data_IF_875683210036
#
_entry.id   IF_875683210036
#
_cell.length_a   1.000
_cell.length_b   1.000
_cell.length_c   1.000
_cell.angle_alpha   90.00
_cell.angle_beta   90.00
_cell.angle_gamma   90.00
#
_symmetry.space_group_name_H-M   'P 1'
#
loop_
_entity.id
_entity.type
_entity.pdbx_description
1 polymer ?
#
# COMPACT_ATOMS: atom_id res chain seq x y z
N UNK A 1 21.13 9.03 14.00
CA UNK A 1 20.50 9.45 13.23
C UNK A 1 21.59 9.70 12.12
N UNK A 2 22.08 11.27 12.21
CA UNK A 2 22.76 12.37 11.59
C UNK A 2 23.63 10.98 10.59
N UNK A 3 24.47 10.45 11.11
CA UNK A 3 25.23 8.84 11.05
C UNK A 3 25.13 8.26 9.86
N UNK A 4 23.81 7.51 10.21
CA UNK A 4 23.14 6.77 9.54
C UNK A 4 22.60 7.10 8.30
N UNK A 5 21.87 8.46 8.57
CA UNK A 5 21.42 9.68 7.10
C UNK A 5 22.78 9.29 6.30
N UNK A 6 23.58 10.09 6.45
CA UNK A 6 24.60 10.39 5.57
C UNK A 6 25.13 9.06 5.06
N UNK A 7 25.53 8.02 5.48
CA UNK A 7 25.67 6.37 5.76
C UNK A 7 24.94 6.03 4.40
N UNK A 8 23.72 5.86 4.37
CA UNK A 8 22.30 5.70 3.29
C UNK A 8 22.57 6.55 2.02
N UNK A 9 22.62 8.00 2.09
CA UNK A 9 22.81 8.56 0.95
C UNK A 9 24.07 8.12 0.27
N UNK A 10 25.10 7.66 0.83
CA UNK A 10 26.04 6.92 0.33
C UNK A 10 27.30 8.03 -0.37
N UNK A 11 27.02 9.99 -0.49
CA UNK A 11 27.81 10.72 -0.46
C UNK A 11 26.45 12.16 -0.44
N UNK A 12 27.65 13.03 0.12
CA UNK A 12 27.26 14.89 -0.23
C UNK A 12 26.78 14.93 -1.81
N UNK A 13 26.01 16.41 -1.76
CA UNK A 13 26.10 16.61 -3.43
C UNK A 13 27.27 16.47 -4.06
N UNK A 14 27.78 16.12 -5.14
CA UNK A 14 29.07 15.41 -5.89
C UNK A 14 29.40 16.84 -6.63
N UNK A 15 30.55 17.01 -5.85
CA UNK A 15 31.21 18.68 -6.82
C UNK A 15 31.45 18.05 -8.09
N UNK A 16 32.00 19.42 -9.31
CA UNK A 16 31.71 18.38 -10.79
C UNK A 16 33.12 17.84 -11.01
N UNK A 17 33.13 17.04 -12.09
CA UNK A 17 33.88 15.77 -11.99
C UNK A 17 34.87 16.40 -12.73
N UNK A 18 36.18 16.15 -12.02
CA UNK A 18 37.30 16.61 -11.97
C UNK A 18 38.49 15.39 -10.77
N UNK A 19 38.35 14.22 -10.95
CA UNK A 19 39.56 13.61 -9.97
C UNK A 19 39.28 11.93 -10.28
N UNK A 20 41.07 11.50 -11.09
CA UNK A 20 41.05 10.35 -11.22
C UNK A 20 42.05 9.31 -10.31
N UNK A 21 41.43 8.03 -10.23
CA UNK A 21 41.46 6.59 -9.40
C UNK A 21 41.28 6.50 -8.38
N UNK A 22 40.57 5.50 -8.55
CA UNK A 22 40.81 3.54 -7.83
C UNK A 22 40.37 2.66 -8.33
N UNK A 23 40.99 1.52 -9.06
CA UNK A 23 40.68 0.51 -8.84
C UNK A 23 40.95 -0.65 -8.01
N UNK A 24 40.46 -1.64 -7.16
CA UNK A 24 40.52 -2.34 -6.55
C UNK A 24 39.61 -3.67 -6.64
N UNK A 25 40.59 -4.67 -6.85
CA UNK A 25 39.69 -6.27 -6.65
C UNK A 25 38.97 -6.60 -5.29
N UNK A 26 37.93 -6.92 -5.05
CA UNK A 26 37.29 -7.38 -3.90
C UNK A 26 37.51 -9.25 -4.15
N UNK A 27 37.59 -9.89 -3.17
CA UNK A 27 37.39 -11.20 -2.89
C UNK A 27 36.13 -11.40 -2.67
N UNK A 28 35.36 -12.98 -2.54
CA UNK A 28 34.22 -13.09 -2.10
C UNK A 28 34.38 -12.91 -0.52
N UNK A 29 33.17 -11.80 0.17
CA UNK A 29 33.10 -11.83 1.49
C UNK A 29 31.93 -13.20 1.60
N UNK A 30 32.12 -13.63 3.24
CA UNK A 30 30.90 -14.43 3.21
C UNK A 30 30.02 -14.01 3.99
N UNK A 31 28.62 -13.81 3.50
CA UNK A 31 27.72 -13.25 4.39
C UNK A 31 26.89 -13.83 5.16
N UNK A 32 27.44 -15.05 5.35
CA UNK A 32 26.56 -15.84 6.52
C UNK A 32 26.79 -15.30 7.73
N UNK A 33 28.24 -15.37 8.29
CA UNK A 33 29.14 -14.72 9.48
C UNK A 33 28.89 -13.40 10.03
N UNK A 34 28.93 -12.67 8.84
CA UNK A 34 29.02 -11.46 8.94
C UNK A 34 27.28 -11.15 10.15
N UNK A 35 25.93 -11.27 9.64
CA UNK A 35 24.95 -10.88 9.50
C UNK A 35 24.26 -11.62 11.07
N UNK A 36 24.67 -12.80 11.44
CA UNK A 36 24.31 -13.64 12.34
C UNK A 36 24.44 -13.43 13.95
N UNK A 37 26.03 -12.45 13.82
CA UNK A 37 26.78 -12.10 15.58
C UNK A 37 26.06 -10.80 15.95
N UNK A 38 25.83 -10.36 17.12
CA UNK A 38 25.08 -9.79 17.54
C UNK A 38 25.63 -8.24 18.49
N UNK A 39 25.77 -7.38 18.21
CA UNK A 39 26.26 -6.09 18.86
C UNK A 39 25.67 -4.51 18.28
N UNK A 40 24.62 -4.42 19.41
CA UNK A 40 23.50 -3.15 18.35
C UNK A 40 24.00 -1.82 17.94
N UNK A 41 24.81 -1.45 17.83
CA UNK A 41 25.40 -0.06 17.28
C UNK A 41 26.30 -0.46 16.41
N UNK A 42 27.48 -0.87 15.88
CA UNK A 42 28.88 -1.45 15.42
C UNK A 42 28.10 -2.03 13.52
N UNK A 43 26.81 -2.65 14.75
CA UNK A 43 26.23 -4.17 13.66
C UNK A 43 25.49 -3.23 12.27
N UNK A 44 24.73 -2.01 12.38
CA UNK A 44 23.86 -1.76 11.60
C UNK A 44 24.58 -1.66 10.41
N UNK A 45 25.78 -0.17 10.98
CA UNK A 45 26.62 0.14 9.72
C UNK A 45 26.81 -1.21 9.10
N UNK A 46 27.55 -1.73 9.38
CA UNK A 46 28.38 -3.20 8.39
C UNK A 46 26.98 -4.25 7.92
N UNK A 47 25.93 -3.88 8.34
CA UNK A 47 24.57 -4.63 7.90
C UNK A 47 24.34 -3.48 6.45
N UNK A 48 24.36 -2.42 6.08
CA UNK A 48 24.19 -1.37 5.35
C UNK A 48 25.28 -1.64 3.83
N UNK A 49 26.02 -1.65 4.50
CA UNK A 49 27.66 -1.70 3.55
C UNK A 49 28.15 -3.23 2.94
N UNK A 50 27.53 -4.77 3.74
CA UNK A 50 27.56 -5.62 2.88
C UNK A 50 26.63 -5.96 2.22
N UNK A 51 25.24 -5.21 2.32
CA UNK A 51 24.14 -5.25 1.38
C UNK A 51 24.08 -4.34 0.44
N UNK A 52 25.01 -3.08 0.16
CA UNK A 52 25.09 -2.33 -0.69
C UNK A 52 26.40 -2.97 -1.66
N UNK A 53 27.52 -3.95 -1.20
CA UNK A 53 27.94 -4.93 -1.70
C UNK A 53 27.27 -5.85 -2.61
N UNK A 54 26.21 -6.23 -1.87
CA UNK A 54 25.68 -7.52 -2.21
C UNK A 54 24.56 -7.39 -3.58
N UNK A 55 24.02 -5.84 -3.60
CA UNK A 55 23.01 -5.52 -4.27
C UNK A 55 23.80 -5.33 -5.90
N UNK A 56 25.12 -5.75 -5.85
CA UNK A 56 25.88 -5.31 -7.06
C UNK A 56 25.05 -6.46 -8.31
N UNK A 57 25.33 -6.38 -9.20
CA UNK A 57 24.65 -7.49 -11.01
C UNK A 57 25.18 -8.98 -10.85
N UNK A 58 24.33 -9.37 -9.95
CA UNK A 58 24.85 -10.96 -10.35
C UNK A 58 23.64 -11.57 -10.84
N UNK A 59 23.84 -13.07 -11.53
CA UNK A 59 22.44 -13.66 -11.75
C UNK A 59 21.67 -14.04 -10.65
N UNK A 60 20.37 -14.54 -11.21
CA UNK A 60 19.45 -14.76 -10.36
C UNK A 60 19.84 -16.35 -9.77
N UNK A 61 19.79 -16.48 -8.64
CA UNK A 61 20.14 -18.02 -7.87
C UNK A 61 19.22 -18.24 -6.76
N UNK A 62 18.94 -19.82 -6.61
CA UNK A 62 18.10 -19.68 -5.45
C UNK A 62 18.99 -19.29 -4.19
N UNK A 63 20.07 -19.48 -3.90
CA UNK A 63 21.09 -18.86 -2.79
C UNK A 63 20.67 -17.31 -2.70
N UNK A 64 20.67 -16.98 -3.57
CA UNK A 64 20.60 -15.50 -3.18
C UNK A 64 19.54 -14.62 -3.03
N UNK A 65 18.33 -15.49 -3.77
CA UNK A 65 16.91 -15.57 -3.37
C UNK A 65 16.82 -15.48 -1.81
N UNK A 66 17.21 -16.45 -0.88
CA UNK A 66 17.34 -16.99 0.51
C UNK A 66 17.98 -15.57 0.74
N UNK A 67 19.03 -15.30 0.85
CA UNK A 67 19.81 -14.57 1.30
C UNK A 67 19.09 -12.63 1.35
N UNK A 68 18.81 -12.66 0.24
CA UNK A 68 18.01 -11.45 0.04
C UNK A 68 16.67 -11.41 0.96
N UNK A 69 15.78 -12.42 1.00
CA UNK A 69 14.67 -12.75 2.05
C UNK A 69 14.53 -12.80 3.25
N UNK A 70 16.00 -13.32 3.83
CA UNK A 70 16.01 -13.44 5.52
C UNK A 70 16.58 -11.94 5.82
N UNK A 71 17.65 -11.56 4.37
CA UNK A 71 17.93 -10.09 5.77
C UNK A 71 17.12 -9.33 5.70
N UNK A 72 16.41 -9.04 4.43
CA UNK A 72 15.00 -8.36 4.16
C UNK A 72 13.91 -8.79 5.52
N UNK A 73 13.73 -9.87 5.81
CA UNK A 73 13.32 -10.17 6.84
C UNK A 73 13.59 -10.06 8.83
N UNK A 74 14.52 -9.92 8.73
CA UNK A 74 15.43 -8.80 10.13
C UNK A 74 15.30 -7.70 9.55
N UNK A 75 15.32 -7.35 8.65
CA UNK A 75 14.99 -5.23 8.36
C UNK A 75 13.82 -5.27 8.85
N UNK A 76 12.73 -6.32 8.05
CA UNK A 76 11.38 -5.48 7.71
C UNK A 76 10.42 -6.18 9.30
N UNK A 77 10.37 -7.49 9.25
CA UNK A 77 9.64 -8.59 10.40
C UNK A 77 9.88 -7.68 11.88
N UNK A 78 10.81 -6.77 12.16
CA UNK A 78 10.74 -6.29 13.31
C UNK A 78 10.13 -4.64 13.99
N UNK A 79 9.71 -4.15 12.29
CA UNK A 79 8.90 -3.39 12.33
C UNK A 79 7.41 -3.78 12.23
N UNK A 80 6.70 -3.02 13.56
CA UNK A 80 5.40 -3.71 13.77
C UNK A 80 5.15 -4.17 14.87
N UNK A 81 5.99 -4.89 15.40
CA UNK A 81 6.13 -5.88 17.04
C UNK A 81 6.91 -5.09 17.78
N UNK A 82 7.75 -4.69 17.58
CA UNK A 82 8.97 -4.51 18.28
C UNK A 82 9.78 -3.13 18.09
N UNK A 83 10.30 -2.74 16.96
CA UNK A 83 11.08 -1.71 16.84
C UNK A 83 11.22 -1.12 14.80
N UNK A 84 10.62 -1.05 14.35
CA UNK A 84 10.60 0.08 12.62
C UNK A 84 12.29 0.93 12.10
N UNK A 85 13.31 0.61 13.96
CA UNK A 85 14.00 1.48 13.36
C UNK A 85 14.77 1.26 12.29
N UNK A 86 15.14 0.04 12.20
CA UNK A 86 16.25 -0.68 11.31
C UNK A 86 15.84 -0.74 9.51
N UNK A 87 14.24 -0.73 9.24
CA UNK A 87 14.13 -0.33 7.72
C UNK A 87 14.21 0.78 7.78
N UNK A 88 13.84 1.97 8.33
CA UNK A 88 13.69 3.29 8.63
C UNK A 88 14.99 4.14 8.48
N UNK A 89 16.06 3.03 9.15
CA UNK A 89 17.55 3.43 9.19
C UNK A 89 18.42 3.90 7.66
N UNK A 90 17.87 2.90 6.84
CA UNK A 90 17.92 3.30 5.32
C UNK A 90 17.43 3.10 4.42
N UNK A 91 15.61 3.67 4.41
CA UNK A 91 15.03 3.59 3.38
C UNK A 91 15.13 3.66 2.04
N UNK A 92 15.99 4.39 1.57
CA UNK A 92 17.07 3.98 -0.15
C UNK A 92 17.37 2.69 0.00
N UNK A 93 18.37 1.72 1.14
CA UNK A 93 18.59 0.85 1.29
C UNK A 93 17.49 -0.53 1.15
N UNK A 94 16.99 -0.47 1.63
CA UNK A 94 15.51 -1.26 1.77
C UNK A 94 14.71 -1.30 0.76
N UNK A 95 14.63 0.14 0.50
CA UNK A 95 14.00 0.35 -1.19
C UNK A 95 14.61 -0.67 -2.31
N UNK A 96 15.89 -0.71 -2.38
CA UNK A 96 16.61 -1.23 -3.16
C UNK A 96 17.02 -2.84 -3.37
N UNK A 97 16.94 -3.05 -1.75
CA UNK A 97 16.99 -4.82 -1.65
C UNK A 97 15.55 -4.56 -1.44
N UNK A 98 14.25 -4.49 -1.58
CA UNK A 98 13.30 -4.91 -2.46
C UNK A 98 13.05 -4.52 -3.44
N UNK A 99 13.46 -4.35 -4.25
CA UNK A 99 14.10 -3.96 -6.49
C UNK A 99 14.57 -5.50 -6.15
N UNK A 100 15.83 -5.50 -5.85
CA UNK A 100 16.62 -6.78 -5.81
C UNK A 100 15.96 -7.75 -6.07
N UNK A 101 15.05 -8.11 -5.22
CA UNK A 101 14.85 -8.95 -4.59
C UNK A 101 13.23 -9.51 -5.44
N UNK A 102 12.96 -8.13 -5.67
CA UNK A 102 11.74 -8.43 -6.75
C UNK A 102 12.42 -9.22 -8.59
N UNK A 103 13.15 -8.47 -8.61
CA UNK A 103 13.72 -8.92 -9.70
C UNK A 103 14.47 -10.49 -9.70
N UNK A 104 15.20 -10.69 -8.73
CA UNK A 104 15.94 -12.05 -8.27
C UNK A 104 14.36 -13.32 -8.06
N UNK A 105 13.52 -13.06 -7.53
CA UNK A 105 12.55 -13.60 -7.70
C UNK A 105 11.40 -14.06 -8.90
N UNK A 106 11.94 -13.04 -9.94
CA UNK A 106 10.88 -13.21 -10.62
C UNK A 106 11.90 -14.22 -11.95
N UNK A 107 13.45 -13.29 -11.83
CA UNK A 107 14.05 -13.84 -12.51
C UNK A 107 14.33 -15.73 -12.46
N UNK A 108 14.37 -16.43 -11.24
CA UNK A 108 14.05 -17.62 -10.64
C UNK A 108 13.08 -17.96 -11.34
N UNK A 109 11.74 -17.60 -10.61
CA UNK A 109 10.19 -18.36 -11.00
C UNK A 109 9.66 -18.31 -11.40
N UNK A 110 10.13 -16.86 -12.85
CA UNK A 110 9.06 -16.47 -13.49
C UNK A 110 7.54 -16.34 -13.31
N UNK A 111 6.57 -16.78 -14.15
CA UNK A 111 5.38 -16.63 -13.75
C UNK A 111 4.92 -16.63 -12.32
N UNK A 112 5.71 -17.92 -11.74
CA UNK A 112 5.37 -18.23 -10.02
C UNK A 112 5.55 -16.81 -8.90
N UNK A 113 6.15 -15.69 -9.37
CA UNK A 113 6.64 -14.44 -8.81
C UNK A 113 6.06 -13.52 -9.68
N UNK A 114 5.23 -13.39 -10.53
CA UNK A 114 4.99 -11.79 -11.11
C UNK A 114 4.08 -10.91 -9.95
N UNK A 115 3.41 -11.63 -9.32
CA UNK A 115 2.42 -10.97 -8.58
C UNK A 115 3.44 -10.70 -7.22
N UNK A 116 4.35 -11.23 -6.54
CA UNK A 116 4.79 -11.31 -5.20
C UNK A 116 6.07 -10.30 -5.56
N UNK A 117 6.76 -10.44 -6.72
CA UNK A 117 7.96 -9.53 -7.66
C UNK A 117 7.17 -7.92 -7.59
N UNK A 118 5.68 -7.89 -8.15
CA UNK A 118 5.16 -6.36 -8.13
C UNK A 118 4.97 -5.90 -6.86
N UNK A 119 4.13 -6.85 -5.65
CA UNK A 119 4.32 -6.16 -4.35
C UNK A 119 5.74 -6.00 -3.86
N UNK A 120 6.89 -6.49 -3.78
CA UNK A 120 7.79 -6.22 -3.49
C UNK A 120 8.22 -4.90 -3.93
N UNK A 121 8.23 -4.27 -5.10
CA UNK A 121 8.17 -3.18 -6.19
C UNK A 121 7.31 -1.90 -4.98
N UNK A 122 6.17 -2.25 -4.65
CA UNK A 122 4.92 -1.59 -4.27
C UNK A 122 5.53 -1.26 -2.72
N UNK A 123 6.19 -2.36 -1.94
CA UNK A 123 7.42 -1.80 -0.79
C UNK A 123 8.18 -1.02 -0.91
N UNK A 124 8.91 -1.62 -1.97
CA UNK A 124 9.86 -0.33 -2.42
C UNK A 124 9.53 0.78 -3.07
N UNK A 125 8.50 1.46 -3.51
CA UNK A 125 8.16 2.43 -3.67
C UNK A 125 7.33 3.48 -2.59
N UNK A 126 7.23 2.54 -1.34
CA UNK A 126 6.50 3.34 0.12
C UNK A 126 7.93 3.34 0.68
N UNK A 127 9.31 2.33 0.66
CA UNK A 127 10.15 2.89 1.16
C UNK A 127 11.03 4.12 0.29
N UNK A 128 10.86 4.61 -0.95
CA UNK A 128 10.97 5.67 -1.48
C UNK A 128 10.92 6.71 -1.25
N UNK A 129 8.90 7.11 -0.63
CA UNK A 129 8.45 8.33 -0.26
C UNK A 129 8.89 8.48 1.04
N UNK A 130 9.50 7.47 1.81
CA UNK A 130 9.52 7.31 3.18
C UNK A 130 10.99 8.49 3.09
N UNK A 131 11.78 8.28 1.77
CA UNK A 131 13.06 8.95 1.97
C UNK A 131 12.94 10.59 1.11
N UNK A 132 11.98 10.20 0.33
CA UNK A 132 11.77 11.97 -0.03
C UNK A 132 10.95 12.41 0.87
N UNK A 133 9.97 12.10 1.49
CA UNK A 133 9.88 12.85 2.86
C UNK A 133 10.76 13.49 3.50
N UNK A 134 11.99 12.45 4.00
CA UNK A 134 12.85 13.34 4.98
C UNK A 134 13.93 14.09 4.35
N UNK A 135 14.01 14.07 3.27
CA UNK A 135 15.13 14.70 2.19
C UNK A 135 14.59 15.51 1.37
N UNK A 136 13.71 15.89 0.82
CA UNK A 136 12.92 16.74 0.30
C UNK A 136 13.29 16.80 -1.43
N UNK A 137 13.98 15.58 -1.66
CA UNK A 137 14.57 15.03 -2.94
C UNK A 137 15.00 13.54 -2.84
N UNK A 138 14.74 13.45 -4.41
CA UNK A 138 14.87 11.92 -4.88
C UNK A 138 16.22 11.81 -4.97
N UNK A 139 16.97 11.02 -4.71
CA UNK A 139 18.83 10.32 -5.11
C UNK A 139 18.78 9.80 -6.14
N UNK A 140 19.33 10.96 -7.37
CA UNK A 140 19.21 9.83 -8.73
C UNK A 140 20.93 9.26 -8.58
N UNK A 141 21.83 9.72 -7.93
CA UNK A 141 23.33 8.92 -8.08
C UNK A 141 23.96 8.33 -6.73
N UNK A 142 22.94 7.01 -5.79
CA UNK A 142 23.26 6.80 -4.96
C UNK A 142 23.86 5.54 -5.05
N UNK A 143 24.59 4.87 -3.97
CA UNK A 143 25.45 3.65 -4.22
C UNK A 143 24.67 2.70 -4.18
N UNK A 144 23.08 2.49 -3.78
CA UNK A 144 21.71 1.69 -3.92
C UNK A 144 21.65 1.54 -5.18
N UNK A 145 22.01 2.33 -6.46
CA UNK A 145 21.46 1.97 -7.90
C UNK A 145 19.79 1.87 -7.95
N UNK A 146 19.18 2.51 -7.36
CA UNK A 146 17.58 2.47 -7.16
C UNK A 146 17.08 4.21 -7.24
N UNK A 147 16.06 3.82 -8.02
CA UNK A 147 14.88 5.36 -8.14
C UNK A 147 13.97 5.28 -8.77
N UNK A 148 13.08 6.13 -8.13
CA UNK A 148 11.40 6.05 -8.26
C UNK A 148 11.29 5.72 -9.91
N UNK A 149 11.81 6.15 -10.81
CA UNK A 149 11.33 6.09 -12.26
C UNK A 149 11.91 4.21 -12.52
N UNK A 150 13.09 3.86 -12.63
CA UNK A 150 13.11 2.08 -12.20
C UNK A 150 12.37 1.71 -11.46
N UNK A 151 11.73 1.90 -10.33
CA UNK A 151 11.12 1.14 -9.71
C UNK A 151 9.38 1.07 -10.68
N UNK A 152 8.79 2.28 -11.20
CA UNK A 152 7.76 2.33 -11.73
C UNK A 152 7.89 1.95 -12.78
N UNK A 153 9.01 1.98 -13.69
CA UNK A 153 9.05 0.89 -15.14
C UNK A 153 8.92 -0.42 -14.96
N UNK A 154 9.94 -0.96 -13.92
CA UNK A 154 9.77 -2.37 -13.10
C UNK A 154 8.13 -2.63 -12.76
N UNK A 155 7.54 -1.74 -11.87
CA UNK A 155 6.25 -2.09 -11.85
C UNK A 155 5.21 -2.34 -12.43
N UNK A 156 5.05 -1.72 -13.56
CA UNK A 156 4.50 -1.16 -14.98
C UNK A 156 4.67 -2.42 -15.52
N UNK A 157 5.85 -2.78 -16.04
CA UNK A 157 6.42 -3.92 -16.54
C UNK A 157 5.45 -5.17 -16.06
N UNK A 158 6.09 -5.40 -14.97
CA UNK A 158 5.45 -6.81 -14.02
C UNK A 158 3.63 -6.51 -13.60
N UNK A 159 2.99 -5.54 -13.92
CA UNK A 159 2.01 -5.23 -13.92
C UNK A 159 1.05 -5.77 -14.78
N UNK A 160 1.75 -5.30 -16.32
CA UNK A 160 1.34 -5.48 -17.86
C UNK A 160 1.29 -7.03 -18.06
N UNK A 161 3.06 -7.58 -17.34
CA UNK A 161 2.94 -9.35 -17.59
C UNK A 161 2.11 -10.37 -16.59
N UNK A 162 1.41 -9.78 -15.49
CA UNK A 162 0.61 -10.36 -14.41
C UNK A 162 -0.78 -10.19 -15.15
N UNK A 163 -1.34 -8.89 -15.88
CA UNK A 163 -2.70 -9.01 -16.49
C UNK A 163 -2.67 -10.21 -16.96
N UNK A 164 -1.68 -10.19 -17.90
CA UNK A 164 -1.45 -11.64 -19.06
C UNK A 164 -1.95 -12.43 -18.81
N UNK A 165 -1.50 -12.92 -17.52
CA UNK A 165 -1.73 -14.56 -16.66
C UNK A 165 -3.58 -14.48 -16.02
N UNK A 166 -4.32 -14.20 -16.37
CA UNK A 166 -5.87 -13.69 -15.71
C UNK A 166 -6.33 -15.25 -15.96
N UNK A 167 -6.08 -16.67 -16.16
CA UNK A 167 -6.54 -17.61 -15.84
C UNK A 167 -5.84 -18.44 -14.49
N UNK A 168 -5.18 -17.40 -13.60
CA UNK A 168 -4.98 -18.02 -12.19
C UNK A 168 -4.64 -16.48 -11.17
N UNK A 169 -4.35 -15.55 -11.94
CA UNK A 169 -3.92 -14.56 -10.82
C UNK A 169 -5.06 -14.25 -9.51
N UNK A 170 -4.21 -14.47 -8.22
CA UNK A 170 -4.67 -13.88 -6.89
C UNK A 170 -5.78 -12.81 -7.41
N UNK A 171 -6.16 -12.24 -8.44
CA UNK A 171 -6.38 -11.24 -8.72
C UNK A 171 -7.78 -10.89 -8.52
N UNK A 172 -8.76 -10.51 -7.56
CA UNK A 172 -10.05 -9.43 -7.89
C UNK A 172 -11.20 -10.04 -7.69
N UNK A 173 -11.69 -10.65 -6.84
CA UNK A 173 -12.86 -10.97 -6.65
C UNK A 173 -14.15 -10.18 -7.85
N UNK A 174 -14.92 -10.98 -8.36
CA UNK A 174 -15.69 -11.06 -9.19
C UNK A 174 -17.25 -10.97 -8.63
N UNK A 175 -17.69 -9.95 -8.79
CA UNK A 175 -19.23 -10.14 -8.11
C UNK A 175 -20.54 -10.95 -9.03
N UNK A 176 -20.94 -11.91 -9.01
CA UNK A 176 -21.60 -13.04 -9.58
C UNK A 176 -23.23 -12.12 -9.33
N UNK A 177 -23.58 -11.82 -8.35
CA UNK A 177 -24.91 -11.55 -8.16
C UNK A 177 -24.94 -9.98 -7.34
N UNK A 178 -24.85 -8.93 -8.07
CA UNK A 178 -24.44 -7.60 -7.42
C UNK A 178 -25.20 -7.15 -6.47
N UNK A 179 -26.82 -7.92 -6.79
CA UNK A 179 -27.75 -7.60 -5.58
C UNK A 179 -27.91 -8.32 -4.15
N UNK A 180 -27.03 -9.51 -4.34
CA UNK A 180 -26.92 -10.28 -2.96
C UNK A 180 -27.46 -9.83 -1.72
N UNK A 181 -28.02 -10.28 -1.17
CA UNK A 181 -28.41 -10.14 0.12
C UNK A 181 -28.33 -10.60 1.19
N UNK A 182 -27.44 -10.72 2.16
CA UNK A 182 -27.50 -11.71 3.62
C UNK A 182 -28.18 -10.81 4.62
N UNK A 183 -29.63 -11.20 4.86
CA UNK A 183 -30.33 -10.70 6.29
C UNK A 183 -29.18 -10.82 7.40
N UNK A 184 -28.43 -11.06 7.50
CA UNK A 184 -27.78 -11.61 8.82
C UNK A 184 -26.76 -10.68 9.22
N UNK A 185 -26.39 -10.24 8.26
CA UNK A 185 -24.96 -9.32 8.25
C UNK A 185 -25.36 -7.67 8.71
N UNK A 186 -24.92 -7.19 9.89
CA UNK A 186 -24.82 -5.82 10.39
C UNK A 186 -23.75 -5.31 9.73
N UNK A 187 -24.27 -4.40 8.25
CA UNK A 187 -22.86 -3.68 7.85
C UNK A 187 -23.56 -2.52 8.12
N UNK A 188 -22.10 -1.46 8.73
CA UNK A 188 -22.15 -0.20 9.18
C UNK A 188 -20.98 0.62 7.86
N UNK A 189 -21.92 1.88 7.17
CA UNK A 189 -21.19 2.49 6.39
C UNK A 189 -20.38 3.46 7.18
N UNK A 190 -18.92 4.26 7.27
CA UNK A 190 -18.20 5.31 7.83
C UNK A 190 -17.58 5.79 7.30
N UNK A 191 -17.81 7.52 7.25
CA UNK A 191 -17.40 8.65 6.70
C UNK A 191 -16.48 9.24 7.71
N UNK A 192 -15.94 10.33 7.22
CA UNK A 192 -15.10 11.40 8.23
C UNK A 192 -15.03 12.27 6.83
N UNK A 193 -16.21 13.62 7.29
CA UNK A 193 -16.08 14.75 6.35
C UNK A 193 -15.57 15.82 7.25
N UNK A 194 -14.88 16.59 7.42
CA UNK A 194 -14.19 17.89 7.96
C UNK A 194 -13.58 19.17 7.15
N UNK A 195 -14.44 19.00 6.22
CA UNK A 195 -14.11 20.46 4.88
C UNK A 195 -14.93 21.84 5.67
N UNK A 196 -14.12 23.05 4.77
CA UNK A 196 -14.17 24.10 5.03
C UNK A 196 -15.80 24.14 4.41
N UNK A 197 -16.94 24.02 4.95
CA UNK A 197 -18.43 24.17 4.15
C UNK A 197 -18.22 25.31 3.30
N UNK A 198 -17.85 26.72 3.81
CA UNK A 198 -17.70 27.73 2.72
C UNK A 198 -17.41 27.88 1.65
N UNK A 199 -16.30 27.20 1.50
CA UNK A 199 -15.14 26.94 0.45
C UNK A 199 -15.66 25.32 -0.46
N UNK A 200 -16.36 24.37 0.05
CA UNK A 200 -16.78 23.55 -0.75
C UNK A 200 -18.02 22.95 -0.24
N UNK A 201 -18.67 22.84 -1.82
CA UNK A 201 -20.18 21.73 -0.81
C UNK A 201 -19.98 19.98 -0.66
N UNK A 202 -18.35 19.72 -0.42
CA UNK A 202 -18.65 18.15 -0.53
C UNK A 202 -18.83 17.38 0.83
N UNK A 203 -18.71 17.87 1.73
CA UNK A 203 -19.54 16.98 2.97
C UNK A 203 -20.76 17.31 2.67
N UNK A 204 -21.68 17.88 2.00
CA UNK A 204 -23.07 17.99 1.76
C UNK A 204 -23.32 16.93 0.98
N UNK A 205 -22.66 17.18 0.04
CA UNK A 205 -23.16 15.93 -1.23
C UNK A 205 -22.58 14.30 -0.66
N UNK A 206 -21.56 14.08 -0.37
CA UNK A 206 -21.31 13.10 0.60
C UNK A 206 -22.07 12.93 1.61
N UNK A 207 -22.45 13.09 2.27
CA UNK A 207 -24.02 13.11 3.28
C UNK A 207 -25.11 12.42 2.48
N UNK A 208 -25.51 13.58 1.32
CA UNK A 208 -26.41 13.38 0.16
C UNK A 208 -26.10 11.51 -0.39
N UNK A 209 -25.40 11.18 -1.04
CA UNK A 209 -25.17 10.20 -1.76
C UNK A 209 -24.77 9.04 -0.65
N UNK A 210 -24.19 8.99 -0.28
CA UNK A 210 -23.77 7.97 0.97
C UNK A 210 -24.99 7.62 1.85
N UNK A 211 -25.90 8.93 1.98
CA UNK A 211 -27.07 8.53 2.70
C UNK A 211 -28.22 8.00 2.23
N UNK A 212 -28.73 8.37 0.83
CA UNK A 212 -29.36 7.57 -0.20
C UNK A 212 -29.11 6.20 -0.01
N UNK A 213 -27.73 6.08 -0.30
CA UNK A 213 -27.08 4.75 -0.67
C UNK A 213 -27.46 3.45 0.73
N UNK A 214 -27.04 3.99 1.40
CA UNK A 214 -27.74 3.50 3.12
C UNK A 214 -29.14 3.09 3.38
N UNK A 215 -29.50 4.26 3.09
CA UNK A 215 -30.74 4.23 3.02
C UNK A 215 -31.59 3.11 2.37
N UNK A 216 -31.57 3.26 1.34
CA UNK A 216 -32.06 2.16 0.03
C UNK A 216 -31.38 0.51 0.30
N UNK A 217 -30.30 0.28 1.08
CA UNK A 217 -30.34 -1.36 1.45
C UNK A 217 -29.94 -1.62 3.11
N UNK A 218 -30.51 -0.57 4.00
CA UNK A 218 -30.87 -0.95 4.92
C UNK A 218 -29.44 -0.72 6.10
N UNK A 219 -28.12 -0.19 5.70
CA UNK A 219 -27.27 -0.07 5.85
C UNK A 219 -27.19 1.27 7.39
N UNK A 220 -26.28 1.47 8.02
CA UNK A 220 -26.39 2.24 9.15
C UNK A 220 -25.12 3.52 8.57
N UNK A 221 -25.34 4.85 8.12
CA UNK A 221 -24.39 5.75 8.05
C UNK A 221 -23.92 5.83 9.28
N UNK A 222 -22.33 6.14 9.83
CA UNK A 222 -21.85 6.99 10.61
C UNK A 222 -21.19 8.19 9.41
N UNK A 223 -21.99 8.91 9.65
CA UNK A 223 -21.23 10.35 9.01
C UNK A 223 -20.79 11.46 9.85
N UNK A 224 -19.13 11.23 9.85
CA UNK A 224 -18.73 11.63 11.06
C UNK A 224 -18.10 13.53 11.12
N UNK A 225 -18.86 14.46 10.91
CA UNK A 225 -18.69 15.83 10.93
C UNK A 225 -17.13 16.16 11.80
N UNK A 226 -16.92 15.97 13.59
CA UNK A 226 -16.45 16.50 14.47
C UNK A 226 -15.10 15.63 14.03
N UNK A 227 -13.56 15.97 14.52
CA UNK A 227 -12.89 14.88 15.01
C UNK A 227 -12.82 14.23 15.53
N UNK A 228 -12.61 13.11 16.02
CA UNK A 228 -12.45 12.47 17.79
C UNK A 228 -10.85 12.79 18.27
N UNK A 229 -9.73 13.46 16.97
CA UNK A 229 -8.56 13.33 17.44
C UNK A 229 -8.35 15.04 16.71
N UNK A 230 -7.69 16.17 17.72
CA UNK A 230 -7.19 17.67 16.62
C UNK A 230 -5.87 17.64 17.06
N UNK A 231 -4.93 17.08 17.91
CA UNK A 231 -3.77 16.94 18.20
C UNK A 231 -2.80 15.95 17.23
N UNK A 232 -3.88 14.87 16.56
CA UNK A 232 -2.98 14.38 15.47
C UNK A 232 -3.35 14.41 14.12
N UNK A 233 -2.52 13.77 12.97
CA UNK A 233 -3.01 14.43 11.79
C UNK A 233 -4.16 13.63 11.73
N UNK A 234 -5.29 14.51 10.63
CA UNK A 234 -6.48 14.51 10.56
C UNK A 234 -6.85 12.98 9.86
N UNK A 235 -6.20 12.10 9.07
CA UNK A 235 -6.15 11.25 8.79
C UNK A 235 -6.34 10.17 9.51
N UNK A 236 -5.85 9.92 11.01
CA UNK A 236 -6.16 9.45 12.21
C UNK A 236 -7.24 9.35 12.55
N UNK A 237 -8.46 10.21 12.32
CA UNK A 237 -9.70 10.14 12.71
C UNK A 237 -10.62 8.77 11.78
N UNK A 238 -10.10 8.15 10.37
CA UNK A 238 -10.24 7.69 9.82
C UNK A 238 -10.39 6.12 10.79
N UNK A 239 -9.32 5.87 11.18
CA UNK A 239 -8.96 4.82 12.02
C UNK A 239 -9.50 4.74 13.18
N UNK A 240 -9.51 5.83 14.27
CA UNK A 240 -10.08 5.83 14.99
C UNK A 240 -11.90 6.05 15.14
N UNK A 241 -12.47 6.59 13.90
CA UNK A 241 -13.73 6.05 13.35
C UNK A 241 -14.16 4.47 13.39
N UNK A 242 -13.46 4.17 12.59
CA UNK A 242 -13.70 2.80 12.35
C UNK A 242 -13.71 1.72 14.03
N UNK A 243 -12.42 2.02 14.35
CA UNK A 243 -12.11 1.09 15.77
C UNK A 243 -13.52 1.64 16.85
N UNK A 244 -14.12 2.64 16.96
CA UNK A 244 -14.93 3.48 18.04
C UNK A 244 -16.11 2.66 17.66
N UNK A 245 -16.50 1.66 16.27
CA UNK A 245 -17.64 1.23 15.75
C UNK A 245 -17.41 -0.15 15.28
N UNK A 246 -16.88 -0.34 14.89
CA UNK A 246 -16.22 -1.78 14.59
C UNK A 246 -17.02 -2.62 15.82
N UNK A 247 -17.10 -2.63 16.66
CA UNK A 247 -17.72 -4.01 17.54
C UNK A 247 -19.32 -4.14 17.37
N UNK A 248 -20.04 -3.33 16.79
CA UNK A 248 -21.41 -2.67 16.66
C UNK A 248 -21.69 -3.25 15.30
N UNK A 249 -21.17 -3.66 14.65
CA UNK A 249 -21.46 -4.40 13.35
C UNK A 249 -20.54 -5.37 12.66
N UNK A 250 -20.65 -6.63 12.10
CA UNK A 250 -19.94 -7.54 11.31
C UNK A 250 -19.17 -7.18 10.39
N UNK A 251 -19.52 -5.98 10.04
CA UNK A 251 -18.17 -5.30 8.73
C UNK A 251 -18.79 -4.11 8.85
N UNK A 252 -17.90 -3.04 8.91
CA UNK A 252 -17.54 -1.49 8.62
C UNK A 252 -16.83 -1.42 7.05
N UNK A 253 -17.57 -0.92 6.45
CA UNK A 253 -16.99 -0.29 5.03
C UNK A 253 -16.93 1.17 5.37
N UNK A 254 -15.35 1.42 5.34
CA UNK A 254 -14.96 2.89 4.98
C UNK A 254 -15.07 3.25 4.07
N UNK A 255 -15.45 4.78 3.28
CA UNK A 255 -15.60 5.04 2.16
C UNK A 255 -14.98 6.66 2.60
N UNK A 256 -14.31 7.21 2.23
CA UNK A 256 -13.63 8.79 2.01
C UNK A 256 -14.66 9.67 1.42
N UNK A 257 -14.53 11.22 1.97
CA UNK A 257 -15.43 11.96 2.14
C UNK A 257 -16.13 11.83 0.35
N UNK A 258 -14.70 11.84 -0.48
CA UNK A 258 -14.56 12.51 -1.83
C UNK A 258 -15.01 11.14 -2.74
N UNK A 259 -15.90 10.28 -2.17
CA UNK A 259 -15.97 9.09 -2.86
C UNK A 259 -18.05 9.27 -2.55
N UNK A 260 -18.57 8.72 -3.76
CA UNK A 260 -19.65 8.44 -4.14
C UNK A 260 -20.47 7.24 -4.73
N UNK A 261 -21.46 6.84 -4.62
CA UNK A 261 -22.25 5.55 -4.82
C UNK A 261 -22.75 6.11 -6.15
N UNK A 262 -22.55 5.00 -7.28
CA UNK A 262 -23.23 5.67 -8.92
C UNK A 262 -23.93 4.52 -8.70
N UNK A 263 -23.96 3.56 -8.77
CA UNK A 263 -24.63 2.33 -8.88
C UNK A 263 -25.67 1.73 -7.94
N UNK A 264 -26.66 2.09 -7.46
CA UNK A 264 -27.59 1.93 -6.00
C UNK A 264 -28.12 0.44 -6.27
N UNK A 265 -27.82 -0.39 -7.44
CA UNK A 265 -28.34 -1.52 -7.45
C UNK A 265 -27.42 -2.64 -6.90
N UNK A 266 -26.03 -2.25 -6.89
CA UNK A 266 -25.05 -2.84 -6.25
C UNK A 266 -25.32 -2.58 -4.48
N UNK A 267 -25.13 -4.15 -3.86
CA UNK A 267 -24.72 -4.17 -2.80
C UNK A 267 -23.56 -4.46 -2.01
N UNK A 268 -23.26 -3.82 -0.48
CA UNK A 268 -22.23 -4.36 0.21
C UNK A 268 -22.13 -5.86 0.47
N UNK A 269 -23.05 -6.45 0.72
CA UNK A 269 -22.92 -8.22 0.78
C UNK A 269 -22.97 -8.25 -0.25
N UNK A 270 -22.97 -8.19 -1.60
CA UNK A 270 -22.68 -8.50 -2.75
C UNK A 270 -21.15 -8.82 -2.64
N UNK A 271 -20.67 -7.69 -2.38
CA UNK A 271 -18.79 -8.01 -2.23
C UNK A 271 -18.05 -9.30 -1.52
N UNK A 272 -18.42 -8.95 0.00
CA UNK A 272 -18.48 -9.60 0.91
C UNK A 272 -18.41 -11.27 0.52
N UNK A 273 -19.85 -11.27 0.18
CA UNK A 273 -20.09 -12.69 -0.36
C UNK A 273 -19.16 -13.26 -1.77
N UNK A 274 -18.81 -12.31 -2.87
CA UNK A 274 -17.91 -12.85 -3.48
C UNK A 274 -16.56 -13.16 -3.04
N UNK A 275 -15.64 -12.16 -1.88
CA UNK A 275 -14.82 -12.15 -1.27
C UNK A 275 -15.24 -13.73 -0.07
N UNK A 276 -16.41 -14.23 0.35
CA UNK A 276 -16.03 -15.20 0.56
C UNK A 276 -16.11 -16.59 0.34
N UNK A 277 -16.70 -16.91 -1.39
CA UNK A 277 -16.59 -17.43 -2.35
C UNK A 277 -15.12 -17.96 -2.52
N UNK A 278 -14.21 -17.70 -1.90
CA UNK A 278 -12.88 -17.73 -2.39
C UNK A 278 -12.03 -17.64 -1.04
N UNK A 279 -12.34 -16.55 -0.28
CA UNK A 279 -11.60 -16.51 1.13
C UNK A 279 -12.64 -17.06 2.46
N UNK A 280 -12.71 -17.68 2.57
CA UNK A 280 -13.99 -17.71 3.67
C UNK A 280 -14.00 -17.22 4.94
N UNK A 281 -11.74 -16.66 5.32
CA UNK A 281 -11.84 -16.47 6.45
C UNK A 281 -11.24 -14.97 6.18
N UNK A 282 -11.75 -14.84 4.94
CA UNK A 282 -11.66 -12.95 4.55
C UNK A 282 -12.14 -11.94 6.04
N UNK A 283 -11.19 -11.09 6.21
CA UNK A 283 -10.95 -9.93 7.41
C UNK A 283 -11.31 -8.64 6.16
N UNK A 284 -10.46 -8.26 5.45
CA UNK A 284 -10.04 -6.95 4.93
C UNK A 284 -10.63 -7.09 3.31
N UNK A 285 -11.61 -6.77 2.63
CA UNK A 285 -11.04 -6.58 1.34
C UNK A 285 -11.50 -4.88 0.96
N UNK A 286 -10.15 -5.06 -0.51
CA UNK A 286 -9.50 -3.46 -0.37
C UNK A 286 -9.39 -3.64 -1.95
N UNK A 287 -9.30 -2.54 -2.72
CA UNK A 287 -8.89 -2.48 -4.17
C UNK A 287 -7.12 -2.16 -4.19
N UNK A 288 -7.06 -2.49 -5.28
CA UNK A 288 -5.34 -1.86 -5.60
C UNK A 288 -5.76 -0.90 -6.86
N UNK A 289 -5.05 0.19 -6.87
CA UNK A 289 -4.99 1.39 -8.08
C UNK A 289 -3.35 1.26 -8.76
N UNK A 290 -3.38 2.37 -9.96
CA UNK A 290 -1.55 2.03 -10.08
C UNK A 290 -0.58 2.83 -9.31
N UNK A 291 -1.03 3.25 -8.30
CA UNK A 291 -0.13 3.02 -7.12
C UNK A 291 0.38 1.96 -6.32
N UNK A 292 -0.96 1.02 -5.65
CA UNK A 292 -0.92 0.07 -4.35
C UNK A 292 -2.13 0.02 -4.06
N UNK A 293 -2.29 -0.56 -2.78
CA UNK A 293 -4.05 -0.82 -1.92
C UNK A 293 -4.16 0.85 -1.60
N UNK A 294 -5.37 1.00 -1.81
CA UNK A 294 -5.94 2.16 -1.70
C UNK A 294 -7.02 2.16 -0.37
N UNK A 295 -6.73 3.05 0.04
CA UNK A 295 -7.59 2.88 2.01
C UNK A 295 -8.62 4.19 1.46
N UNK A 296 -8.55 4.84 0.49
CA UNK A 296 -10.15 5.66 0.25
C UNK A 296 -11.61 5.04 0.40
N UNK A 297 -11.19 3.38 0.00
CA UNK A 297 -12.28 3.02 1.09
C UNK A 297 -11.90 1.34 0.39
N UNK A 298 -12.76 0.30 1.87
CA UNK A 298 -12.45 -0.53 2.16
C UNK A 298 -13.23 -1.33 2.82
N UNK A 299 -13.12 -2.40 2.96
CA UNK A 299 -13.93 -3.37 4.24
C UNK A 299 -13.37 -3.71 5.33
N UNK A 300 -14.05 -3.90 6.21
CA UNK A 300 -13.13 -4.56 7.42
C UNK A 300 -14.41 -5.49 8.02
N UNK A 301 -14.23 -6.28 8.50
CA UNK A 301 -14.56 -7.38 9.68
C UNK A 301 -14.66 -7.19 10.82
N UNK A 302 -14.92 -7.32 11.81
CA UNK A 302 -15.59 -7.66 13.45
C UNK A 302 -14.98 -8.85 13.60
N UNK A 303 -13.79 -9.32 13.70
CA UNK A 303 -12.71 -10.34 13.85
C UNK A 303 -11.90 -10.07 14.69
N UNK A 304 -11.13 -11.33 15.39
CA UNK A 304 -9.99 -11.11 16.25
C UNK A 304 -8.92 -10.42 15.04
N UNK A 305 -8.75 -10.92 13.81
CA UNK A 305 -7.69 -10.69 12.96
C UNK A 305 -8.25 -9.19 12.48
N UNK A 306 -9.57 -8.72 12.30
CA UNK A 306 -9.54 -7.35 11.98
C UNK A 306 -9.35 -6.20 12.74
N UNK A 307 -9.78 -6.60 14.25
CA UNK A 307 -9.38 -5.84 15.27
C UNK A 307 -7.66 -5.51 15.79
N UNK A 308 -6.90 -6.52 15.22
CA UNK A 308 -5.64 -6.81 15.42
C UNK A 308 -5.01 -5.87 14.44
N UNK A 309 -5.51 -5.80 13.38
CA UNK A 309 -4.76 -4.96 12.02
C UNK A 309 -5.05 -4.24 12.53
N UNK A 310 -6.17 -3.25 12.75
CA UNK A 310 -6.76 -2.11 13.15
C UNK A 310 -5.48 -1.54 13.82
N UNK A 311 -5.51 -2.14 15.32
CA UNK A 311 -4.98 -1.89 16.33
C UNK A 311 -3.23 -1.38 15.92
N UNK A 312 -2.77 -2.25 15.40
CA UNK A 312 -1.44 -2.49 14.70
C UNK A 312 -1.17 -1.59 13.91
N UNK A 313 -2.58 -1.12 12.81
CA UNK A 313 -2.02 0.05 12.35
C UNK A 313 -2.01 1.64 12.70
N UNK A 314 -3.03 1.68 14.04
CA UNK A 314 -2.80 3.05 14.82
C UNK A 314 -1.32 2.95 15.43
N UNK A 315 -1.21 2.12 15.88
CA UNK A 315 0.19 1.92 16.68
C UNK A 315 1.22 2.25 15.90
N UNK A 316 1.47 1.77 14.39
CA UNK A 316 2.36 2.32 13.71
C UNK A 316 2.30 3.72 13.21
N UNK A 317 1.05 4.40 13.32
CA UNK A 317 0.83 5.66 12.78
C UNK A 317 1.02 6.17 13.75
N UNK A 318 0.87 6.26 14.94
CA UNK A 318 0.79 7.08 16.23
C UNK A 318 2.73 6.96 16.79
N UNK A 319 3.23 6.18 15.90
CA UNK A 319 4.57 5.52 16.97
C UNK A 319 4.97 7.16 16.59
N UNK A 320 6.67 7.63 17.84
CA UNK A 320 6.95 8.89 17.71
C UNK A 320 8.01 8.43 16.74
N UNK A 321 8.35 10.09 16.18
CA UNK A 321 9.18 9.97 15.36
C UNK A 321 10.87 9.74 15.57
N UNK A 322 11.57 9.01 14.26
CA UNK A 322 11.58 8.80 13.20
C UNK A 322 10.75 7.68 12.88
N UNK A 323 9.89 6.69 14.31
CA UNK A 323 9.51 5.97 13.55
C UNK A 323 8.19 5.92 13.25
N UNK A 324 7.63 6.47 13.05
CA UNK A 324 5.90 7.00 12.24
C UNK A 324 5.68 7.39 11.34
N UNK A 325 4.60 6.32 11.26
CA UNK A 325 4.16 7.15 9.36
C UNK A 325 3.60 8.14 9.21
N UNK A 326 3.00 8.92 10.53
CA UNK A 326 2.02 10.24 10.42
C UNK A 326 2.91 11.26 9.54
N UNK A 327 4.20 10.92 9.15
CA UNK A 327 4.17 11.90 8.10
C UNK A 327 5.06 11.76 7.27
N UNK A 328 4.47 10.34 6.76
CA UNK A 328 4.54 9.30 5.72
C UNK A 328 3.56 10.14 4.27
N UNK A 329 4.03 10.06 3.34
CA UNK A 329 3.06 10.31 2.35
C UNK A 329 1.87 9.05 1.89
N UNK A 330 1.17 9.59 1.92
CA UNK A 330 0.01 8.29 1.78
C UNK A 330 -0.83 8.14 3.47
N UNK A 331 -0.41 8.75 4.34
CA UNK A 331 -0.80 8.26 5.59
C UNK A 331 -0.94 7.03 6.68
N UNK A 332 -2.05 6.81 6.67
CA UNK A 332 -2.91 5.85 6.58
C UNK A 332 -2.67 4.57 5.99
N UNK A 333 -2.86 5.27 4.63
CA UNK A 333 -2.60 3.90 3.78
C UNK A 333 -1.28 2.98 3.78
N UNK A 334 0.05 3.88 4.35
CA UNK A 334 1.18 3.34 4.58
C UNK A 334 1.33 2.34 5.32
N UNK A 335 0.91 2.41 6.72
CA UNK A 335 0.71 1.22 7.35
C UNK A 335 -0.26 0.25 7.08
N UNK A 336 -1.22 0.39 6.75
CA UNK A 336 -2.45 -0.66 6.35
C UNK A 336 -1.58 -1.53 4.97
N UNK A 337 -0.74 -1.05 4.55
CA UNK A 337 -0.11 -1.36 3.30
C UNK A 337 1.21 -2.71 3.83
N UNK A 338 1.83 -2.01 4.83
CA UNK A 338 2.80 -2.54 5.80
C UNK A 338 2.68 -3.85 5.73
N UNK A 339 1.71 -3.73 7.07
CA UNK A 339 1.17 -5.12 7.66
C UNK A 339 0.30 -5.43 7.09
N UNK A 340 -0.35 -5.33 5.79
CA UNK A 340 -0.88 -6.51 4.39
C UNK A 340 -0.01 -6.77 3.63
N UNK A 341 1.19 -6.85 3.67
CA UNK A 341 2.30 -7.20 2.50
C UNK A 341 3.71 -7.46 3.44
N UNK A 342 4.12 -7.19 4.18
CA UNK A 342 5.28 -7.50 4.44
C UNK A 342 5.61 -9.01 4.98
N UNK A 343 5.14 -9.41 5.98
CA UNK A 343 4.77 -11.17 6.47
C UNK A 343 4.89 -11.80 5.09
N UNK A 344 3.30 -11.49 4.54
CA UNK A 344 3.19 -12.88 2.80
C UNK A 344 4.33 -12.65 1.83
N UNK A 345 4.43 -11.31 1.72
CA UNK A 345 5.66 -11.14 0.43
C UNK A 345 7.39 -11.81 0.98
N UNK A 346 7.84 -12.57 2.12
CA UNK A 346 8.86 -12.60 2.19
C UNK A 346 8.46 -13.91 2.66
N UNK A 347 7.14 -14.54 2.92
CA UNK A 347 6.81 -16.18 3.89
C UNK A 347 7.23 -17.23 2.29
N UNK A 348 8.11 -18.11 2.58
CA UNK A 348 8.20 -18.59 1.86
C UNK A 348 9.69 -19.16 0.99
N UNK A 349 10.11 -17.65 0.74
CA UNK A 349 11.20 -17.10 -0.33
C UNK A 349 12.49 -17.90 -0.02
N UNK A 350 12.63 -18.47 1.85
CA UNK A 350 14.00 -19.25 1.77
C UNK A 350 14.10 -20.19 2.25
N UNK A 351 12.82 -21.43 1.33
CA UNK A 351 12.98 -22.65 1.34
C UNK A 351 13.71 -22.77 -0.24
N UNK A 352 14.62 -24.01 -0.04
CA UNK A 352 15.08 -24.39 -1.43
C UNK A 352 13.94 -25.48 -1.45
N UNK A 353 13.02 -25.68 -1.08
CA UNK A 353 11.91 -26.45 -1.47
C UNK A 353 10.38 -26.27 -0.98
N UNK A 354 10.62 -25.55 -2.54
CA UNK A 354 8.65 -24.30 -2.32
C UNK A 354 8.14 -25.60 -2.72
N UNK A 355 7.01 -25.83 -1.47
CA UNK A 355 5.76 -26.52 -1.47
C UNK A 355 4.43 -25.50 -2.32
N UNK A 356 4.28 -25.77 -3.21
CA UNK A 356 3.19 -25.19 -3.99
C UNK A 356 3.10 -23.87 -4.50
N UNK A 357 1.83 -23.21 -5.08
CA UNK A 357 1.66 -21.58 -5.78
C UNK A 357 2.63 -20.86 -4.64
N UNK A 358 3.29 -19.71 -4.93
CA UNK A 358 3.28 -18.67 -4.31
C UNK A 358 1.78 -17.93 -4.18
N UNK A 359 1.74 -17.25 -2.44
CA UNK A 359 0.51 -16.28 -2.39
C UNK A 359 1.30 -15.41 -2.94
N UNK A 360 0.11 -14.10 -2.92
CA UNK A 360 0.10 -12.98 -4.28
C UNK A 360 0.82 -12.15 -3.05
N UNK A 361 1.21 -12.34 -2.47
CA UNK A 361 2.32 -11.60 -1.59
C UNK A 361 1.75 -10.56 -0.01
N UNK A 362 0.38 -11.45 -0.52
CA UNK A 362 -0.93 -10.45 0.73
C UNK A 362 -1.20 -11.34 2.16
N UNK A 363 -1.40 -11.00 3.01
CA UNK A 363 -1.96 -11.92 4.07
C UNK A 363 -3.09 -12.24 3.77
N UNK A 364 -3.08 -14.11 4.40
CA UNK A 364 -4.40 -14.87 3.94
C UNK A 364 -5.82 -14.35 4.30
N UNK A 365 -6.01 -13.32 5.01
CA UNK A 365 -7.19 -12.29 5.50
C UNK A 365 -7.53 -11.26 4.35
N UNK A 366 -6.24 -11.06 3.64
CA UNK A 366 -6.50 -9.82 2.71
C UNK A 366 -7.51 -10.71 1.57
N UNK A 367 -8.12 -9.75 0.35
CA UNK A 367 -9.11 -10.14 -0.89
C UNK A 367 -9.25 -8.64 -1.02
N UNK A 368 -8.31 -9.04 -2.37
CA UNK A 368 -8.17 -7.92 -3.06
C UNK A 368 -9.63 -7.92 -3.90
N UNK A 369 -10.39 -7.20 -4.06
CA UNK A 369 -11.40 -7.12 -4.95
C UNK A 369 -10.48 -6.05 -6.18
N UNK A 370 -11.30 -6.20 -7.48
CA UNK A 370 -11.16 -5.06 -8.72
C UNK A 370 -11.85 -3.78 -8.58
N UNK A 371 -10.23 -2.86 -9.02
CA UNK A 371 -10.44 -1.41 -8.80
C UNK A 371 -11.51 -1.10 -8.87
N UNK A 372 -12.67 -1.22 -10.26
CA UNK A 372 -14.16 -0.85 -10.31
C UNK A 372 -15.34 -1.42 -9.56
N UNK A 373 -14.40 -2.26 -8.25
CA UNK A 373 -15.69 -2.72 -7.40
C UNK A 373 -15.74 -1.59 -6.24
N UNK A 374 -14.97 -1.08 -5.79
CA UNK A 374 -14.93 0.03 -4.56
C UNK A 374 -13.95 1.20 -4.96
N UNK A 375 -13.29 1.76 -6.39
CA UNK A 375 -12.25 2.38 -6.27
C UNK A 375 -11.75 2.86 -7.92
N UNK A 376 -12.80 3.01 -8.45
CA UNK A 376 -12.55 3.93 -10.21
C UNK A 376 -13.00 4.93 -9.85
N UNK A 377 -11.73 5.69 -10.51
CA UNK A 377 -11.51 7.20 -11.10
C UNK A 377 -12.24 7.96 -11.91
N UNK A 378 -12.69 9.35 -12.10
CA UNK A 378 -13.09 9.71 -12.97
C UNK A 378 -11.99 9.88 -14.28
N UNK A 379 -12.68 9.51 -15.12
CA UNK A 379 -12.04 9.66 -16.53
C UNK A 379 -10.73 10.30 -16.94
N UNK A 380 -11.13 11.73 -16.16
CA UNK A 380 -10.41 12.65 -16.69
C UNK A 380 -9.15 12.58 -15.56
N UNK A 381 -9.03 12.27 -14.36
CA UNK A 381 -7.89 12.34 -13.79
C UNK A 381 -7.54 10.66 -14.23
N UNK A 382 -8.00 9.83 -14.89
CA UNK A 382 -6.87 8.79 -15.15
C UNK A 382 -6.45 8.94 -16.52
N UNK A 383 -6.91 10.05 -17.34
CA UNK A 383 -6.18 10.52 -18.82
C UNK A 383 -4.60 11.35 -18.05
N UNK A 384 -4.91 12.31 -17.23
CA UNK A 384 -4.10 12.46 -16.55
C UNK A 384 -2.72 12.13 -16.04
N UNK A 385 -3.24 11.10 -15.45
CA UNK A 385 -2.05 9.99 -14.29
C UNK A 385 -1.90 8.81 -15.40
N UNK A 386 -2.28 8.49 -16.68
CA UNK A 386 -1.98 7.79 -17.32
C UNK A 386 -0.74 7.18 -17.72
N UNK A 387 0.36 8.78 -17.50
CA UNK A 387 1.87 7.73 -17.48
C UNK A 387 2.74 7.84 -16.53
N UNK A 388 2.17 7.66 -15.32
CA UNK A 388 2.39 7.45 -14.22
C UNK A 388 2.31 6.42 -13.36
N UNK A 389 0.76 6.67 -13.30
CA UNK A 389 0.17 5.81 -12.87
C UNK A 389 -1.15 5.20 -13.52
N UNK A 390 -1.22 3.74 -13.75
CA UNK A 390 -2.60 3.26 -14.74
C UNK A 390 -3.76 3.26 -13.34
N UNK A 391 -4.48 3.70 -13.53
CA UNK A 391 -5.78 3.85 -12.47
C UNK A 391 -6.78 2.96 -13.69
N UNK A 392 -7.94 2.62 -12.93
CA UNK A 392 -9.21 1.97 -14.02
C UNK A 392 -9.70 2.80 -13.65
N UNK A 393 -10.56 3.98 -14.41
CA UNK A 393 -11.58 4.96 -14.65
C UNK A 393 -12.74 4.29 -14.60
N UNK A 394 -13.53 5.05 -13.72
CA UNK A 394 -15.47 5.08 -13.84
C UNK A 394 -15.85 4.69 -15.11
N UNK A 395 -16.65 3.47 -15.37
CA UNK A 395 -17.56 3.61 -16.37
C UNK A 395 -19.22 2.96 -15.29
N UNK A 396 -20.38 3.07 -16.09
CA UNK A 396 -21.63 2.87 -16.13
C UNK A 396 -21.59 1.23 -15.64
N UNK A 397 -22.17 1.55 -14.65
CA UNK A 397 -22.61 0.41 -13.58
C UNK A 397 -21.35 0.01 -12.56
N UNK A 398 -20.06 0.63 -12.39
CA UNK A 398 -19.53 0.92 -10.87
C UNK A 398 -19.77 1.09 -9.80
N UNK A 399 -19.97 0.62 -8.57
CA UNK A 399 -20.39 0.89 -7.83
C UNK A 399 -20.49 1.98 -6.79
N UNK A 400 -19.02 2.73 -7.10
CA UNK A 400 -18.54 3.97 -6.36
C UNK A 400 -17.89 4.79 -7.57
N UNK A 401 -17.11 6.28 -7.10
CA UNK A 401 -16.74 6.51 -7.92
C UNK A 401 -15.91 7.69 -7.29
N UNK A 402 -14.52 7.23 -7.00
CA UNK A 402 -13.32 7.88 -6.12
C UNK A 402 -12.55 9.14 -6.81
N UNK A 403 -12.77 10.57 -5.91
CA UNK A 403 -12.02 11.42 -6.63
C UNK A 403 -10.93 11.39 -5.32
N UNK A 404 -9.97 11.04 -5.01
CA UNK A 404 -8.56 10.96 -3.92
C UNK A 404 -7.41 11.59 -4.98
N UNK A 405 -7.27 12.66 -4.61
CA UNK A 405 -5.78 13.00 -5.26
C UNK A 405 -6.72 13.92 -6.53
N UNK A 406 -7.75 14.01 -6.95
CA UNK A 406 -8.35 15.25 -7.75
C UNK A 406 -7.60 16.76 -8.03
N UNK A 407 -7.97 17.14 -6.40
CA UNK A 407 -7.68 18.74 -6.34
C UNK A 407 -6.07 18.86 -6.97
N UNK A 408 -5.13 18.28 -6.63
CA UNK A 408 -3.60 17.82 -6.46
C UNK A 408 -3.40 17.95 -8.38
N UNK A 409 -4.21 17.38 -9.08
CA UNK A 409 -4.28 16.65 -10.24
C UNK A 409 -4.41 17.70 -11.37
N UNK A 410 -5.65 17.65 -10.94
CA UNK A 410 -6.74 18.77 -12.06
C UNK A 410 -6.78 20.15 -11.62
N UNK A 411 -6.51 20.11 -10.09
CA UNK A 411 -6.56 21.33 -9.70
C UNK A 411 -8.27 21.53 -9.18
N UNK A 412 -8.40 22.36 -7.91
CA UNK A 412 -9.37 22.65 -7.07
C UNK A 412 -10.90 22.55 -7.75
N UNK A 413 -10.59 23.89 -8.59
CA UNK A 413 -11.96 24.34 -9.28
C UNK A 413 -12.57 23.32 -9.90
N UNK A 414 -12.08 22.74 -10.67
CA UNK A 414 -12.23 21.49 -11.66
C UNK A 414 -12.78 20.45 -10.82
N UNK A 415 -12.32 20.23 -9.50
CA UNK A 415 -12.29 18.92 -8.90
C UNK A 415 -14.28 19.51 -7.97
N UNK A 416 -13.78 20.63 -7.63
CA UNK A 416 -15.54 20.98 -7.43
C UNK A 416 -16.50 20.99 -8.31
N UNK A 417 -16.24 21.21 -9.36
CA UNK A 417 -17.37 20.93 -10.60
C UNK A 417 -17.58 19.62 -10.63
N UNK A 418 -16.53 18.79 -10.85
CA UNK A 418 -16.74 17.56 -10.81
C UNK A 418 -17.42 17.08 -9.81
N UNK A 419 -17.07 17.18 -8.73
CA UNK A 419 -18.04 16.48 -7.32
C UNK A 419 -19.53 17.04 -7.56
N UNK A 420 -19.80 18.43 -8.12
CA UNK A 420 -21.32 18.95 -8.04
C UNK A 420 -22.02 17.90 -9.30
N UNK A 421 -21.05 17.40 -10.26
CA UNK A 421 -21.72 16.84 -11.72
C UNK A 421 -22.17 15.18 -11.14
N UNK A 422 -20.95 14.55 -10.80
CA UNK A 422 -21.67 13.15 -10.16
C UNK A 422 -21.99 13.04 -9.37
N UNK A 423 -22.21 13.84 -8.32
CA UNK A 423 -23.73 13.98 -7.16
C UNK A 423 -24.69 13.45 -7.77
N UNK A 424 -24.87 15.01 -9.07
CA UNK A 424 -26.32 15.23 -9.71
C UNK A 424 -26.67 14.20 -10.68
N UNK A 425 -25.83 12.93 -11.22
CA UNK A 425 -25.78 11.33 -11.89
C UNK A 425 -26.06 10.65 -10.78
N UNK A 426 -25.92 10.74 -9.54
CA UNK A 426 -25.90 9.63 -8.67
C UNK A 426 -27.07 10.03 -8.18
N UNK A 427 -27.99 10.78 -8.22
CA UNK A 427 -29.06 11.82 -7.21
C UNK A 427 -30.42 11.11 -8.07
#
# INVERSE_FOLDING_TARGET
MDSAREHCAGAGPVPPPNSPNARAELEPLDLQDGLRSGHRRGAADNLWNDLAAYLQPQEASAERLSILSSTLEDILMPFGVVDPTVALGCPLGTSAALQELASVCVGLLGEGCLQRGLRLLHLSKLFMLFQFNDFGAWFSFSRWRTDMQRIASSSQALHSAAKSQTAGAVGAVDVVDPSFKEPGWRIGLVTYCNYNNSATNLTAQSRSSKGAYAKKHGYKLLHIEEPFVTQAHPWMNKLIAIQRNLEDYDWLFWVDCDLFFMNPAKTVDALIHAAFTRTPDASLLIAEDGMMLNSGSFLLRNNAWGKDFLARTVDLLSAPMPQSFQHMPWHEQAPLMYLGLVPSVLEGLQSPSMPGPLSAGYDSHVVLLRQRALNSYPQELVQKTKHALPHDGFEEGDLVISFNGCSSVLGRDFCEDMYQRYHDESA
#
